data_IF_593345457058
#
_entry.id   IF_593345457058
#
_cell.length_a   1.000
_cell.length_b   1.000
_cell.length_c   1.000
_cell.angle_alpha   90.00
_cell.angle_beta   90.00
_cell.angle_gamma   90.00
#
_symmetry.space_group_name_H-M   'P 1'
#
loop_
_entity.id
_entity.type
_entity.pdbx_description
1 polymer ?
#
# COMPACT_ATOMS: atom_id res chain seq x y z
N UNK A 1 6.70 -5.67 7.37
CA UNK A 1 7.45 -4.39 6.45
C UNK A 1 6.76 -3.20 6.02
N UNK A 2 7.39 -2.35 6.22
CA UNK A 2 6.84 -0.79 5.40
C UNK A 2 7.71 -0.03 4.71
N UNK A 3 7.19 -0.14 3.58
CA UNK A 3 7.72 1.16 2.59
C UNK A 3 7.45 1.92 2.08
N UNK A 4 5.91 2.49 2.56
CA UNK A 4 5.89 3.92 2.32
C UNK A 4 4.66 4.19 2.88
N UNK A 5 4.11 5.58 3.22
CA UNK A 5 2.96 6.04 4.04
C UNK A 5 2.56 6.88 2.59
N UNK A 6 1.13 6.87 2.82
CA UNK A 6 0.61 8.07 1.72
C UNK A 6 -0.09 9.27 2.77
N UNK A 7 0.19 10.45 1.96
CA UNK A 7 -0.05 11.46 3.18
C UNK A 7 -1.19 11.84 1.94
N UNK A 8 -2.54 12.29 2.78
CA UNK A 8 -3.59 13.18 2.01
C UNK A 8 -4.40 13.56 3.58
N UNK A 9 -4.79 14.78 3.50
CA UNK A 9 -6.27 15.15 4.90
C UNK A 9 -7.39 14.51 4.48
N UNK A 10 -7.77 13.89 3.85
CA UNK A 10 -8.96 12.91 3.17
C UNK A 10 -9.35 11.93 4.38
N UNK A 11 -10.71 11.63 4.48
CA UNK A 11 -10.35 10.16 4.96
C UNK A 11 -10.26 9.05 4.23
N UNK A 12 -9.51 8.19 4.60
CA UNK A 12 -9.09 7.17 3.81
C UNK A 12 -9.97 6.28 3.08
N UNK A 13 -11.77 5.97 3.63
CA UNK A 13 -12.96 5.45 2.75
C UNK A 13 -12.94 6.06 1.68
N UNK A 14 -12.93 7.62 1.23
CA UNK A 14 -13.11 8.56 0.33
C UNK A 14 -11.95 8.21 -0.92
N UNK A 15 -10.87 7.96 -0.59
CA UNK A 15 -9.48 7.84 -1.14
C UNK A 15 -9.69 5.91 -1.46
N UNK A 16 -9.93 5.43 -0.90
CA UNK A 16 -10.43 3.88 -1.19
C UNK A 16 -10.78 3.62 -2.45
N UNK A 17 -11.92 3.82 -2.92
CA UNK A 17 -12.27 3.48 -4.36
C UNK A 17 -11.25 4.16 -5.66
N UNK A 18 -10.98 5.59 -5.02
CA UNK A 18 -10.01 6.03 -5.93
C UNK A 18 -8.83 5.53 -6.40
N UNK A 19 -7.97 4.78 -5.26
CA UNK A 19 -6.98 4.53 -5.11
C UNK A 19 -7.02 2.66 -5.80
N UNK A 20 -7.89 2.15 -5.46
CA UNK A 20 -8.46 0.96 -6.24
C UNK A 20 -8.40 1.07 -7.45
N UNK A 21 -8.92 2.01 -8.12
CA UNK A 21 -9.15 1.63 -9.52
C UNK A 21 -8.09 1.94 -10.29
N UNK A 22 -7.35 3.26 -10.02
CA UNK A 22 -5.89 3.48 -10.40
C UNK A 22 -5.10 2.41 -9.99
N UNK A 23 -5.12 1.61 -9.50
CA UNK A 23 -4.31 0.73 -9.40
C UNK A 23 -4.69 -0.64 -10.06
N UNK A 24 -6.16 -0.72 -10.27
CA UNK A 24 -6.88 -1.86 -11.13
C UNK A 24 -6.59 -1.58 -12.48
N UNK A 25 -6.14 -0.01 -13.11
CA UNK A 25 -5.81 0.04 -14.27
C UNK A 25 -3.90 -0.44 -14.61
N UNK A 26 -3.49 -0.79 -13.55
CA UNK A 26 -2.07 -0.90 -14.02
C UNK A 26 -1.69 -2.54 -13.47
N UNK A 27 -2.28 -3.31 -12.50
CA UNK A 27 -1.97 -4.33 -11.74
C UNK A 27 -2.97 -5.75 -12.21
N UNK A 28 -3.00 -6.46 -12.24
CA UNK A 28 -4.26 -7.51 -13.35
C UNK A 28 -4.95 -8.15 -12.26
N UNK A 29 -3.96 -8.49 -10.86
CA UNK A 29 -4.89 -9.04 -9.49
C UNK A 29 -4.91 -8.22 -8.28
N UNK A 30 -6.21 -7.26 -8.21
CA UNK A 30 -6.06 -6.70 -6.69
C UNK A 30 -7.44 -7.15 -5.95
N UNK A 31 -7.40 -7.25 -4.92
CA UNK A 31 -8.43 -7.63 -3.77
C UNK A 31 -8.36 -6.46 -3.01
N UNK A 32 -9.58 -6.06 -2.74
CA UNK A 32 -9.83 -4.49 -1.68
C UNK A 32 -10.93 -5.33 -0.65
N UNK A 33 -11.13 -4.40 0.39
CA UNK A 33 -11.98 -4.43 0.60
C UNK A 33 -12.16 -2.71 2.00
N UNK A 34 -13.28 -2.65 2.47
CA UNK A 34 -13.44 -1.58 3.44
C UNK A 34 -14.64 -1.79 4.31
N UNK A 35 -13.99 -2.58 5.56
CA UNK A 35 -14.64 -2.77 6.50
C UNK A 35 -14.03 -2.07 7.94
N UNK A 36 -14.72 -0.99 8.06
CA UNK A 36 -13.79 -0.33 9.36
C UNK A 36 -12.87 0.04 8.73
N UNK A 37 -11.96 -0.62 8.33
CA UNK A 37 -10.42 -0.34 7.52
C UNK A 37 -10.34 -0.74 6.32
N UNK A 38 -9.45 0.35 5.57
CA UNK A 38 -8.63 -0.26 4.13
C UNK A 38 -7.99 -0.85 4.03
N UNK A 39 -8.13 -1.94 3.35
CA UNK A 39 -7.04 -3.42 2.71
C UNK A 39 -7.22 -3.33 1.46
N UNK A 40 -5.90 -3.21 0.55
CA UNK A 40 -5.96 -3.56 -0.52
C UNK A 40 -4.10 -4.52 -1.01
N UNK A 41 -4.72 -5.55 -1.71
CA UNK A 41 -3.70 -6.91 -1.86
C UNK A 41 -3.63 -6.80 -3.41
N UNK A 42 -2.02 -6.38 -3.82
CA UNK A 42 -2.11 -6.45 -5.26
C UNK A 42 -0.72 -7.84 -4.94
N UNK A 43 -1.48 -8.21 -5.99
CA UNK A 43 -0.85 -9.87 -6.44
C UNK A 43 -0.12 -9.56 -7.84
N UNK A 44 1.24 -10.07 -7.94
CA UNK A 44 1.36 -10.27 -8.63
C UNK A 44 2.58 -10.93 -9.25
N UNK A 45 2.30 -12.26 -10.01
CA UNK A 45 3.00 -14.04 -9.66
C UNK A 45 3.50 -14.31 -8.63
N UNK A 46 4.52 -14.33 -7.71
CA UNK A 46 4.92 -14.67 -6.59
C UNK A 46 5.40 -13.31 -5.70
N UNK A 47 5.33 -12.51 -5.71
CA UNK A 47 4.90 -11.24 -5.34
C UNK A 47 3.52 -10.67 -4.52
N UNK A 48 3.69 -9.94 -3.71
CA UNK A 48 2.20 -9.56 -3.11
C UNK A 48 2.32 -8.51 -2.39
N UNK A 49 1.55 -7.24 -2.54
CA UNK A 49 1.78 -6.09 -1.92
C UNK A 49 0.53 -5.65 -0.80
N UNK A 50 0.40 -5.58 0.20
CA UNK A 50 -0.44 -4.68 1.01
C UNK A 50 -0.06 -2.93 0.99
N UNK A 51 -1.69 -2.53 0.55
CA UNK A 51 -2.03 -1.21 0.81
C UNK A 51 -3.11 -1.27 2.24
N UNK A 52 -2.75 -1.01 3.05
CA UNK A 52 -3.82 -0.89 4.17
C UNK A 52 -3.58 0.24 5.17
N UNK A 53 -4.82 0.60 5.88
CA UNK A 53 -4.83 1.37 6.89
C UNK A 53 -4.61 1.01 8.39
N UNK A 54 -4.52 -0.42 8.54
CA UNK A 54 -4.70 -1.00 9.61
C UNK A 54 -3.27 -0.68 10.84
N UNK A 55 -2.55 -0.32 10.46
CA UNK A 55 -1.03 0.58 11.57
C UNK A 55 -1.18 1.70 11.73
N UNK A 56 -2.29 2.44 10.78
CA UNK A 56 -1.89 3.88 10.99
C UNK A 56 -3.23 4.73 10.30
N UNK A 57 -3.44 5.80 10.29
CA UNK A 57 -4.77 6.15 9.77
C UNK A 57 -4.70 6.66 8.82
N UNK A 58 -3.44 6.16 7.80
CA UNK A 58 -3.43 6.52 6.23
C UNK A 58 -2.83 5.24 5.68
N UNK A 59 -3.09 5.12 4.47
CA UNK A 59 -2.85 4.03 3.15
C UNK A 59 -0.99 3.66 3.53
N UNK A 60 -0.75 2.92 4.27
CA UNK A 60 0.58 2.62 4.66
C UNK A 60 0.73 1.11 3.01
N UNK A 61 2.02 0.99 2.38
CA UNK A 61 2.33 0.15 1.30
C UNK A 61 3.29 -0.62 2.16
N UNK A 62 2.95 -2.09 2.84
CA UNK A 62 3.66 -2.95 3.36
C UNK A 62 3.56 -4.16 2.41
N UNK A 63 4.77 -4.98 2.09
CA UNK A 63 5.91 -6.42 1.53
C UNK A 63 5.93 -7.31 2.41
N UNK A 64 5.50 -8.15 2.03
CA UNK A 64 6.72 -9.17 2.98
C UNK A 64 8.07 -9.90 2.27
N UNK A 65 8.42 -9.19 0.90
CA UNK A 65 10.02 -9.06 0.68
C UNK A 65 10.70 -7.68 0.44
N UNK A 66 11.81 -8.04 1.38
CA UNK A 66 12.33 -6.73 1.50
C UNK A 66 13.02 -5.73 0.10
N UNK A 67 13.11 -6.60 -0.92
CA UNK A 67 13.67 -6.44 -2.54
C UNK A 67 12.35 -6.48 -3.19
N UNK A 68 11.30 -6.59 -2.66
CA UNK A 68 9.65 -6.53 -3.97
C UNK A 68 10.05 -5.17 -4.87
N UNK A 69 9.88 -6.21 -6.46
CA UNK A 69 10.01 -5.27 -7.68
C UNK A 69 8.73 -4.32 -7.33
N UNK A 70 7.34 -5.31 -6.97
CA UNK A 70 6.33 -5.17 -7.10
C UNK A 70 5.95 -3.75 -6.03
N UNK A 71 6.03 -4.02 -5.02
CA UNK A 71 6.40 -2.60 -4.10
C UNK A 71 6.61 -1.32 -4.46
N UNK A 72 7.94 -1.55 -5.44
CA UNK A 72 8.86 -0.27 -5.56
C UNK A 72 7.89 0.17 -6.92
N UNK A 73 7.15 -0.46 -7.51
CA UNK A 73 6.52 -0.15 -8.87
C UNK A 73 4.99 0.49 -8.18
N UNK A 74 4.26 0.02 -7.18
CA UNK A 74 3.00 0.21 -6.82
C UNK A 74 3.55 2.04 -6.45
N UNK A 75 4.63 1.77 -5.56
CA UNK A 75 5.17 3.48 -4.84
C UNK A 75 5.60 4.44 -5.95
N UNK A 76 6.02 4.04 -6.99
CA UNK A 76 6.75 4.50 -8.18
C UNK A 76 5.13 5.24 -8.41
N UNK A 77 4.42 4.17 -8.81
CA UNK A 77 2.63 4.71 -9.84
C UNK A 77 2.15 5.44 -8.59
N UNK A 78 2.11 5.32 -7.22
CA UNK A 78 1.18 5.94 -6.34
C UNK A 78 1.78 7.30 -6.37
N UNK A 79 3.35 7.53 -6.19
CA UNK A 79 4.12 9.03 -6.19
C UNK A 79 3.99 10.01 -7.67
N UNK A 80 3.26 9.37 -8.83
CA UNK A 80 2.91 10.31 -9.44
C UNK A 80 1.55 11.15 -9.78
N UNK A 81 0.76 10.45 -9.13
CA UNK A 81 -0.75 10.84 -8.56
C UNK A 81 -0.68 11.28 -7.08
N UNK A 82 0.02 10.93 -6.29
CA UNK A 82 -0.21 11.31 -4.67
C UNK A 82 1.21 11.31 -4.01
N UNK A 83 0.99 12.35 -2.80
CA UNK A 83 2.09 12.37 -2.07
C UNK A 83 2.39 11.02 -1.38
N UNK A 84 3.59 10.48 -1.40
CA UNK A 84 3.80 9.31 -0.67
C UNK A 84 5.22 9.77 0.35
N UNK A 85 5.58 9.32 1.83
CA UNK A 85 6.66 9.04 1.93
C UNK A 85 6.98 7.92 1.93
N UNK A 86 7.89 7.63 1.07
CA UNK A 86 8.63 6.52 1.19
C UNK A 86 10.10 6.26 2.07
N UNK A 87 9.97 4.97 2.77
CA UNK A 87 10.79 5.06 3.84
C UNK A 87 11.89 4.14 3.43
N UNK A 88 13.07 5.18 3.43
CA UNK A 88 14.34 4.75 2.77
C UNK A 88 14.96 2.89 3.16
N UNK A 89 14.75 2.65 4.77
CA UNK A 89 14.99 1.53 4.86
C UNK A 89 13.01 0.75 5.33
N UNK A 90 12.83 -0.09 5.17
CA UNK A 90 11.51 -0.59 5.16
C UNK A 90 11.35 -0.91 6.88
N UNK A 91 10.44 -0.46 7.52
CA UNK A 91 10.64 -0.23 9.05
C UNK A 91 9.14 -1.68 9.14
N UNK A 92 10.33 -2.51 9.97
CA UNK A 92 9.82 -3.87 10.85
C UNK A 92 8.36 -2.93 11.38
N UNK A 93 7.62 -4.21 11.45
CA UNK A 93 6.07 -4.37 12.07
C UNK A 93 6.65 -4.35 13.45
N UNK A 94 5.55 -4.09 14.34
CA UNK A 94 6.03 -3.68 15.78
C UNK A 94 5.33 -4.91 16.46
N UNK A 95 4.80 -6.07 15.73
CA UNK A 95 4.41 -7.13 16.08
C UNK A 95 5.91 -8.46 15.43
N UNK A 96 6.73 -7.98 14.55
CA UNK A 96 7.82 -8.71 14.62
C UNK A 96 9.12 -8.67 15.36
N UNK A 97 8.67 -8.33 16.50
CA UNK A 97 9.98 -8.38 17.84
C UNK A 97 9.35 -9.56 18.67
N UNK A 98 9.46 -10.58 18.50
CA UNK A 98 8.79 -11.49 19.17
C UNK A 98 9.23 -13.29 19.04
#
# INVERSE_FOLDING_TARGET
MIFAELKYDQHYSDLHYELVEYLQSRFPVIEHGLQGDSWIWIVSGDEKVAVDTFSSMKHQIKSEQLNSSLAKKVIGALSERYKLTVLDEPELEPHEDC
#
